data_IF_336013341414
#
_entry.id   IF_336013341414
#
_cell.length_a   1.000
_cell.length_b   1.000
_cell.length_c   1.000
_cell.angle_alpha   90.00
_cell.angle_beta   90.00
_cell.angle_gamma   90.00
#
_symmetry.space_group_name_H-M   'P 1'
#
loop_
_entity.id
_entity.type
_entity.pdbx_description
1 polymer ?
#
# COMPACT_ATOMS: atom_id res chain seq x y z
N UNK A 1 -15.91 -6.08 -13.33
CA UNK A 1 -14.46 -6.44 -13.05
C UNK A 1 -14.34 -7.19 -11.99
N UNK A 2 -13.26 -7.94 -12.07
CA UNK A 2 -13.18 -8.71 -10.88
C UNK A 2 -12.00 -8.70 -10.16
N UNK A 3 -12.43 -8.85 -8.36
CA UNK A 3 -11.69 -7.99 -7.64
C UNK A 3 -11.67 -9.36 -6.66
N UNK A 4 -10.64 -10.45 -6.70
CA UNK A 4 -10.88 -11.39 -5.70
C UNK A 4 -9.69 -10.63 -4.33
N UNK A 5 -10.35 -12.14 -3.57
CA UNK A 5 -9.65 -11.58 -2.15
C UNK A 5 -8.87 -13.37 -1.69
N UNK A 6 -7.78 -13.40 -2.58
CA UNK A 6 -6.90 -14.25 -2.04
C UNK A 6 -5.90 -14.32 -0.79
N UNK A 7 -5.83 -15.27 -0.22
CA UNK A 7 -5.10 -15.36 1.43
C UNK A 7 -6.10 -13.88 2.69
N UNK A 8 -6.94 -13.98 2.27
CA UNK A 8 -7.88 -12.51 2.64
C UNK A 8 -7.78 -12.74 4.32
N UNK A 9 -7.98 -13.72 5.07
CA UNK A 9 -7.87 -13.59 6.32
C UNK A 9 -6.14 -13.45 6.78
N UNK A 10 -5.14 -13.70 6.01
CA UNK A 10 -4.05 -13.67 6.45
C UNK A 10 -3.78 -12.29 6.17
N UNK A 11 -4.14 -11.57 4.99
CA UNK A 11 -3.79 -10.58 4.00
C UNK A 11 -4.32 -9.35 5.38
N UNK A 12 -5.58 -9.70 5.83
CA UNK A 12 -6.60 -9.20 6.38
C UNK A 12 -5.65 -8.73 8.47
N UNK A 13 -5.64 -9.95 8.60
CA UNK A 13 -4.78 -10.00 10.09
C UNK A 13 -3.57 -9.32 10.01
N UNK A 14 -2.56 -9.11 8.97
CA UNK A 14 -1.66 -8.69 9.15
C UNK A 14 -1.59 -7.49 8.79
N UNK A 15 -2.82 -6.98 8.15
CA UNK A 15 -2.87 -5.23 7.48
C UNK A 15 -3.42 -4.41 9.09
N UNK A 16 -4.48 -5.63 9.81
CA UNK A 16 -5.29 -4.87 11.27
C UNK A 16 -4.23 -4.43 12.41
N UNK A 17 -3.03 -5.59 12.48
CA UNK A 17 -1.98 -6.07 13.50
C UNK A 17 -1.32 -4.59 13.03
N UNK A 18 -0.90 -3.73 11.65
CA UNK A 18 -0.52 -2.52 11.75
C UNK A 18 -1.39 -0.99 11.54
N UNK A 19 -2.92 -1.55 12.17
CA UNK A 19 -4.20 -0.52 12.27
C UNK A 19 -4.35 -0.02 10.71
N UNK A 20 -3.98 -0.50 9.42
CA UNK A 20 -4.05 -0.33 8.45
C UNK A 20 -5.50 -0.80 7.54
N UNK A 21 -5.87 -0.04 6.91
CA UNK A 21 -7.20 -0.75 6.05
C UNK A 21 -6.46 -2.29 5.41
N UNK A 22 -7.10 -3.00 5.28
CA UNK A 22 -6.85 -4.51 4.97
C UNK A 22 -7.03 -4.21 3.08
N UNK A 23 -7.83 -3.42 2.73
CA UNK A 23 -8.09 -3.24 1.26
C UNK A 23 -6.68 -2.76 0.36
N UNK A 24 -7.13 -1.83 1.30
CA UNK A 24 -5.08 -1.04 0.75
C UNK A 24 -3.90 -1.92 0.62
N UNK A 25 -3.78 -2.72 1.42
CA UNK A 25 -3.19 -4.00 1.84
C UNK A 25 -3.02 -5.46 0.26
N UNK A 26 -4.69 -5.46 0.03
CA UNK A 26 -5.22 -5.73 -1.17
C UNK A 26 -4.62 -5.39 -2.61
N UNK A 27 -5.11 -4.33 -2.62
CA UNK A 27 -4.79 -3.46 -3.65
C UNK A 27 -2.98 -3.14 -4.02
N UNK A 28 -2.20 -2.96 -3.30
CA UNK A 28 -0.65 -3.52 -3.16
C UNK A 28 -0.93 -4.43 -3.60
N UNK A 29 -0.87 -5.57 -3.09
CA UNK A 29 -0.62 -6.72 -3.39
C UNK A 29 -0.83 -7.11 -4.79
N UNK A 30 -2.32 -7.20 -5.82
CA UNK A 30 -2.85 -7.26 -6.73
C UNK A 30 -1.75 -6.54 -7.76
N UNK A 31 -1.35 -5.40 -7.78
CA UNK A 31 -0.61 -4.38 -8.19
C UNK A 31 1.00 -5.20 -8.50
N UNK A 32 1.44 -5.56 -7.32
CA UNK A 32 2.63 -6.07 -7.13
C UNK A 32 3.24 -7.48 -7.62
N UNK A 33 1.99 -8.57 -7.76
CA UNK A 33 2.58 -9.68 -7.30
C UNK A 33 0.96 -10.14 -8.41
N UNK A 34 0.10 -9.93 -8.31
CA UNK A 34 -1.33 -10.28 -9.12
C UNK A 34 -1.66 -11.96 -7.91
N UNK A 35 -1.06 -11.54 -6.50
CA UNK A 35 -1.38 -12.67 -5.30
C UNK A 35 -0.34 -13.66 -5.65
N UNK A 36 0.56 -13.86 -6.53
CA UNK A 36 1.36 -14.81 -7.01
C UNK A 36 2.40 -14.90 -5.30
N UNK A 37 2.72 -15.97 -4.77
CA UNK A 37 3.37 -15.58 -3.57
C UNK A 37 4.94 -16.31 -4.14
N UNK A 38 5.13 -16.58 -5.10
CA UNK A 38 6.23 -16.96 -5.35
C UNK A 38 6.66 -15.95 -6.82
N UNK A 39 6.09 -14.44 -7.17
CA UNK A 39 6.66 -13.70 -7.95
C UNK A 39 8.32 -12.84 -7.02
N UNK A 40 8.57 -12.88 -8.36
CA UNK A 40 10.47 -12.27 -8.26
C UNK A 40 10.34 -11.22 -9.50
N UNK A 41 10.35 -9.89 -9.22
CA UNK A 41 10.75 -9.55 -10.10
C UNK A 41 12.07 -9.13 -10.56
N UNK A 42 12.59 -8.42 -11.97
CA UNK A 42 13.94 -8.40 -12.97
C UNK A 42 14.81 -7.89 -11.69
N UNK A 43 14.23 -6.71 -10.68
CA UNK A 43 15.35 -6.30 -9.51
C UNK A 43 15.61 -7.11 -8.28
N UNK A 44 14.90 -8.25 -8.07
CA UNK A 44 14.98 -9.18 -7.30
C UNK A 44 13.82 -8.69 -5.73
N UNK A 45 12.92 -7.88 -6.15
CA UNK A 45 11.49 -8.07 -4.89
C UNK A 45 11.30 -9.36 -5.23
N UNK A 46 10.29 -9.62 -3.68
CA UNK A 46 10.26 -10.98 -3.96
C UNK A 46 8.93 -11.13 -3.20
N UNK A 47 7.98 -12.01 -3.65
CA UNK A 47 6.44 -12.59 -2.78
C UNK A 47 5.31 -11.55 -3.28
N UNK A 48 4.05 -11.42 -2.41
CA UNK A 48 3.03 -11.10 -2.24
C UNK A 48 3.29 -9.56 -2.46
N UNK A 49 3.67 -9.03 -1.71
CA UNK A 49 4.06 -7.36 -1.54
C UNK A 49 5.19 -6.85 -2.37
N UNK A 50 6.00 -7.96 -2.90
CA UNK A 50 7.68 -7.70 -3.57
C UNK A 50 8.49 -6.80 -3.12
N UNK A 51 9.02 -7.52 -2.10
CA UNK A 51 10.03 -6.68 -1.15
C UNK A 51 11.44 -6.97 -1.45
N UNK A 52 11.83 -5.71 -1.45
CA UNK A 52 13.47 -6.04 -1.60
C UNK A 52 13.94 -6.68 -0.61
N UNK A 53 15.18 -7.09 -0.74
CA UNK A 53 15.84 -8.44 0.03
C UNK A 53 16.51 -7.42 1.22
N UNK A 54 17.27 -6.33 1.26
CA UNK A 54 17.62 -5.10 2.07
C UNK A 54 16.60 -4.34 2.67
N UNK A 55 15.50 -3.92 2.20
CA UNK A 55 14.17 -3.58 2.80
C UNK A 55 13.64 -4.87 3.57
N UNK A 56 13.35 -5.54 3.21
CA UNK A 56 12.79 -6.54 3.88
C UNK A 56 13.96 -6.87 5.57
N UNK A 57 15.22 -7.15 5.24
CA UNK A 57 16.01 -6.86 6.58
C UNK A 57 15.95 -6.45 7.39
N UNK A 58 15.86 -4.93 6.44
CA UNK A 58 15.52 -3.91 7.84
C UNK A 58 14.54 -3.94 8.39
N UNK A 59 13.77 -4.27 7.95
CA UNK A 59 12.21 -4.43 8.31
C UNK A 59 12.01 -5.20 9.35
N UNK A 60 12.76 -6.56 8.97
CA UNK A 60 12.39 -7.54 9.90
C UNK A 60 13.40 -7.14 11.75
N UNK A 61 14.89 -6.31 11.28
CA UNK A 61 15.29 -6.13 11.93
C UNK A 61 14.31 -5.03 13.21
N UNK A 62 13.67 -3.74 12.53
CA UNK A 62 13.11 -3.12 12.87
C UNK A 62 11.79 -4.00 14.56
N UNK A 63 11.22 -4.73 13.48
CA UNK A 63 10.67 -6.01 14.28
C UNK A 63 10.84 -6.73 15.60
N UNK A 64 12.20 -6.99 15.52
CA UNK A 64 13.00 -8.47 16.25
C UNK A 64 12.51 -9.24 15.82
N UNK A 65 12.41 -9.56 14.57
CA UNK A 65 12.22 -11.00 14.01
C UNK A 65 13.34 -11.48 13.10
N UNK A 66 13.38 -12.69 13.19
CA UNK A 66 14.93 -13.02 12.13
C UNK A 66 14.65 -13.58 10.46
N UNK A 67 15.37 -12.47 10.19
CA UNK A 67 15.29 -12.76 8.39
C UNK A 67 16.01 -13.64 8.20
N UNK A 68 15.05 -13.90 7.04
CA UNK A 68 15.59 -15.09 5.85
C UNK A 68 14.82 -15.26 4.35
N UNK A 69 16.17 -14.59 3.84
CA UNK A 69 15.64 -14.43 2.38
C UNK A 69 14.67 -15.17 1.38
N UNK A 70 14.41 -16.66 1.92
CA UNK A 70 13.84 -17.69 1.52
C UNK A 70 12.14 -17.95 1.98
N UNK A 71 12.46 -17.24 3.19
CA UNK A 71 10.64 -16.61 3.52
C UNK A 71 10.12 -15.70 2.95
N UNK A 72 10.64 -14.86 2.30
CA UNK A 72 9.49 -13.91 1.56
C UNK A 72 8.85 -14.30 0.12
N UNK A 73 9.24 -15.75 0.08
CA UNK A 73 8.33 -16.72 -0.61
C UNK A 73 7.15 -17.58 0.40
N UNK A 74 7.11 -16.93 1.36
CA UNK A 74 6.31 -16.95 2.37
C UNK A 74 4.96 -15.93 2.40
N UNK A 75 3.83 -16.64 2.35
CA UNK A 75 2.24 -15.54 2.25
C UNK A 75 2.62 -14.83 3.36
N UNK A 76 2.21 -15.23 4.54
CA UNK A 76 1.92 -15.01 5.87
C UNK A 76 3.48 -13.83 6.34
N UNK A 77 4.38 -14.49 6.08
CA UNK A 77 5.63 -13.66 6.69
C UNK A 77 6.07 -12.64 6.00
N UNK A 78 6.01 -12.92 4.17
CA UNK A 78 6.28 -11.77 3.20
C UNK A 78 4.71 -10.38 3.49
N UNK A 79 4.03 -10.83 3.73
CA UNK A 79 2.92 -9.99 4.10
C UNK A 79 2.56 -9.44 5.31
N UNK A 80 3.36 -10.07 6.94
CA UNK A 80 3.65 -9.56 7.41
C UNK A 80 4.41 -8.32 7.74
N UNK A 81 5.89 -8.57 7.17
CA UNK A 81 6.53 -7.51 7.02
C UNK A 81 6.25 -6.38 6.02
N UNK A 82 5.30 -6.56 4.86
CA UNK A 82 5.10 -5.19 3.63
C UNK A 82 3.88 -4.68 4.40
N UNK A 83 3.03 -5.21 4.84
CA UNK A 83 2.58 -4.37 5.68
C UNK A 83 2.47 -3.47 6.70
N UNK A 84 3.59 -4.19 7.40
CA UNK A 84 4.45 -3.08 8.28
C UNK A 84 5.52 -2.27 7.42
N UNK A 85 5.88 -2.11 6.66
CA UNK A 85 6.74 -1.21 5.88
C UNK A 85 5.65 -0.01 5.48
N UNK A 86 4.57 -0.95 4.61
CA UNK A 86 3.76 0.44 4.05
C UNK A 86 3.44 1.60 5.29
N UNK A 87 2.65 0.79 6.20
CA UNK A 87 2.40 1.26 7.58
C UNK A 87 3.26 2.66 7.89
N UNK A 88 4.47 1.77 8.20
CA UNK A 88 5.75 2.71 8.75
C UNK A 88 5.99 3.89 7.54
N UNK A 89 5.63 3.89 6.10
CA UNK A 89 5.92 5.18 5.41
C UNK A 89 4.43 5.65 5.20
N UNK A 90 3.46 5.32 5.78
CA UNK A 90 2.12 5.85 6.46
C UNK A 90 1.95 6.75 7.21
N UNK A 91 3.06 6.76 7.97
CA UNK A 91 3.39 7.29 9.37
C UNK A 91 4.61 8.47 9.27
N UNK A 92 5.19 8.00 8.26
CA UNK A 92 6.53 9.13 7.87
C UNK A 92 5.67 9.93 6.93
N UNK A 93 4.62 9.90 6.23
CA UNK A 93 4.28 10.83 5.54
C UNK A 93 3.14 11.16 5.85
N UNK A 94 2.93 11.41 7.31
CA UNK A 94 1.77 11.82 7.66
C UNK A 94 0.55 11.28 7.30
N UNK A 95 0.08 10.38 6.80
CA UNK A 95 -0.90 9.42 6.70
C UNK A 95 -1.44 10.11 5.09
N UNK A 96 -0.56 10.56 4.11
CA UNK A 96 -0.51 11.02 2.98
C UNK A 96 0.07 9.17 1.70
N UNK A 97 -1.57 9.05 1.44
CA UNK A 97 -1.15 7.35 0.46
C UNK A 97 -0.28 7.82 -0.58
N UNK A 98 -0.72 8.55 -1.27
CA UNK A 98 0.09 9.22 -2.38
C UNK A 98 1.20 9.55 -2.33
N UNK A 99 2.16 10.15 -1.18
CA UNK A 99 3.36 9.82 -0.53
C UNK A 99 4.25 8.24 -0.36
N UNK A 100 3.11 7.91 0.39
CA UNK A 100 3.38 6.24 1.33
C UNK A 100 3.68 5.32 -0.11
N UNK A 101 3.12 5.48 -0.94
CA UNK A 101 2.73 4.45 -2.07
C UNK A 101 3.71 4.41 -2.76
N UNK A 102 4.36 5.92 -3.22
CA UNK A 102 5.60 6.77 -4.31
C UNK A 102 6.59 5.60 -3.49
N UNK A 103 6.75 6.19 -1.77
CA UNK A 103 7.84 5.68 -1.35
C UNK A 103 8.07 4.28 -0.86
N UNK A 104 6.95 3.21 -1.09
CA UNK A 104 7.30 1.98 -1.32
C UNK A 104 7.58 1.51 -2.63
N UNK A 105 7.12 1.89 -3.74
CA UNK A 105 7.67 1.72 -5.20
C UNK A 105 9.16 2.41 -5.74
N UNK A 106 8.66 3.69 -5.27
CA UNK A 106 9.87 4.46 -5.60
C UNK A 106 11.21 4.60 -4.95
N UNK A 107 10.92 4.28 -3.45
CA UNK A 107 12.06 4.61 -2.30
C UNK A 107 12.04 5.65 -1.72
N UNK A 108 12.05 5.87 -0.05
CA UNK A 108 11.18 6.80 0.28
C UNK A 108 12.56 8.30 0.36
N UNK A 109 13.78 7.92 -0.06
CA UNK A 109 14.98 8.79 -0.10
C UNK A 109 14.81 9.52 -1.57
N UNK A 110 14.13 8.99 -2.44
CA UNK A 110 14.12 9.75 -3.66
C UNK A 110 12.51 10.33 -3.64
N UNK A 111 11.37 10.01 -2.85
CA UNK A 111 10.36 11.40 -2.78
C UNK A 111 10.55 12.15 -1.62
N UNK A 112 11.69 11.55 -0.78
CA UNK A 112 12.09 13.02 -0.33
C UNK A 112 12.99 14.02 -1.09
N UNK A 113 13.64 14.37 -1.86
CA UNK A 113 14.36 14.20 -2.77
C UNK A 113 13.33 14.97 -3.79
N UNK A 114 12.69 14.62 -4.15
CA UNK A 114 11.24 15.52 -4.79
C UNK A 114 10.66 16.00 -4.22
N UNK A 115 10.70 16.46 -3.21
CA UNK A 115 9.77 17.16 -2.33
C UNK A 115 10.81 18.44 -2.09
N UNK A 116 11.99 18.17 -1.57
CA UNK A 116 13.06 19.07 -1.49
C UNK A 116 13.01 19.95 -2.55
N UNK A 117 13.51 19.16 -4.08
CA UNK A 117 13.50 19.92 -5.29
C UNK A 117 12.24 20.65 -5.75
N UNK A 118 11.02 20.45 -5.30
CA UNK A 118 10.13 21.08 -5.88
C UNK A 118 9.35 20.47 -7.28
N UNK A 119 9.93 18.93 -7.13
CA UNK A 119 10.17 18.05 -8.47
C UNK A 119 8.26 17.50 -8.05
N UNK A 120 7.94 17.54 -7.56
CA UNK A 120 6.58 16.61 -7.01
C UNK A 120 6.33 17.44 -5.61
N UNK A 121 4.78 17.95 -5.50
CA UNK A 121 4.29 18.42 -4.02
C UNK A 121 3.56 17.26 -3.04
N UNK A 122 4.08 15.97 -3.63
CA UNK A 122 3.30 15.37 -2.72
C UNK A 122 1.61 14.63 -3.45
N UNK A 123 0.80 15.37 -3.88
CA UNK A 123 -0.43 15.68 -3.80
C UNK A 123 -0.88 14.77 -5.17
N UNK A 124 -1.90 13.95 -5.25
CA UNK A 124 -2.45 12.94 -6.24
C UNK A 124 -2.91 13.68 -7.34
N UNK A 125 -2.95 15.12 -7.48
CA UNK A 125 -3.60 15.86 -8.81
C UNK A 125 -2.16 16.06 -9.97
N UNK A 126 -1.26 16.07 -9.12
CA UNK A 126 0.37 16.36 -9.30
C UNK A 126 1.43 14.95 -10.20
N UNK A 127 0.38 13.67 -10.03
CA UNK A 127 1.02 12.52 -10.19
C UNK A 127 2.04 12.52 -11.22
N UNK A 128 1.23 12.94 -12.08
CA UNK A 128 1.76 13.49 -13.35
C UNK A 128 3.44 13.73 -13.48
N UNK A 129 3.70 15.05 -12.02
CA UNK A 129 5.22 15.40 -12.07
C UNK A 129 6.22 14.61 -11.07
N UNK A 130 5.30 12.86 -10.61
CA UNK A 130 6.52 12.07 -10.44
C UNK A 130 7.69 11.60 -11.24
N UNK A 131 8.93 11.55 -11.23
CA UNK A 131 9.94 11.72 -12.14
C UNK A 131 10.19 10.13 -12.20
N UNK A 132 9.32 9.36 -11.60
CA UNK A 132 9.51 7.72 -12.23
C UNK A 132 7.94 7.17 -12.59
N UNK A 133 8.18 7.13 -14.41
CA UNK A 133 7.08 6.62 -14.61
C UNK A 133 6.68 5.00 -14.17
N UNK A 134 7.90 4.15 -13.65
CA UNK A 134 7.25 2.83 -12.90
C UNK A 134 5.90 3.21 -11.59
N UNK A 135 6.79 4.46 -10.51
CA UNK A 135 6.42 4.88 -9.65
C UNK A 135 4.94 5.54 -9.60
N UNK A 136 4.55 6.22 -10.94
CA UNK A 136 3.11 6.78 -11.18
C UNK A 136 2.34 6.29 -11.40
N UNK A 137 2.62 4.94 -12.48
CA UNK A 137 1.63 3.96 -12.91
C UNK A 137 1.36 3.08 -11.23
N UNK A 138 1.96 2.67 -10.88
CA UNK A 138 2.23 2.27 -9.60
C UNK A 138 1.11 2.86 -8.57
N UNK A 139 1.39 3.98 -7.97
CA UNK A 139 0.49 4.98 -7.34
C UNK A 139 -0.72 4.97 -7.73
N UNK A 140 -1.21 5.43 -8.66
CA UNK A 140 -2.51 5.14 -9.67
C UNK A 140 -3.53 4.78 -9.46
N UNK A 141 -2.62 2.98 -10.07
CA UNK A 141 -3.57 1.82 -10.04
C UNK A 141 -3.69 0.92 -8.70
N UNK A 142 -2.92 1.44 -7.84
CA UNK A 142 -3.05 0.69 -6.04
C UNK A 142 -4.25 1.71 -5.91
N UNK A 143 -4.02 3.24 -5.82
CA UNK A 143 -5.41 4.03 -5.57
C UNK A 143 -6.56 3.32 -6.22
N UNK A 144 -6.72 3.54 -7.59
CA UNK A 144 -7.84 2.86 -8.50
C UNK A 144 -8.53 1.54 -7.66
N UNK A 145 -7.49 1.01 -7.50
CA UNK A 145 -7.78 -0.59 -7.08
C UNK A 145 -8.47 -0.66 -5.61
N UNK A 146 -7.52 0.26 -4.86
CA UNK A 146 -7.90 0.24 -3.29
C UNK A 146 -9.39 0.58 -3.35
N UNK A 147 -9.75 1.86 -4.09
CA UNK A 147 -11.31 2.61 -4.50
C UNK A 147 -11.74 1.30 -4.70
N UNK A 148 -11.54 0.66 -5.89
CA UNK A 148 -12.41 -0.11 -6.45
C UNK A 148 -12.77 -1.51 -5.02
N UNK A 149 -11.43 -1.94 -4.41
CA UNK A 149 -12.30 -3.00 -3.17
C UNK A 149 -13.42 -2.59 -2.39
N UNK A 150 -12.85 -1.22 -1.84
CA UNK A 150 -13.75 -0.40 -1.23
C UNK A 150 -15.13 -0.09 -1.18
N UNK A 151 -15.26 -0.34 -2.51
CA UNK A 151 -16.51 0.08 -2.86
C UNK A 151 -16.94 -1.42 -3.19
N UNK A 152 -16.75 -2.46 -3.82
CA UNK A 152 -17.67 -3.60 -3.62
C UNK A 152 -18.01 -4.68 -2.24
N UNK A 153 -16.12 -3.80 -1.34
CA UNK A 153 -16.58 -5.20 -0.37
C UNK A 153 -16.31 -3.95 1.11
N UNK A 154 -16.26 -2.65 0.83
CA UNK A 154 -16.30 -1.82 2.12
C UNK A 154 -17.95 -1.36 2.22
N UNK A 155 -19.01 -1.52 1.73
CA UNK A 155 -20.15 -0.95 1.91
C UNK A 155 -21.30 -2.07 2.42
N UNK A 156 -20.70 -3.54 2.57
CA UNK A 156 -21.11 -4.44 3.05
C UNK A 156 -20.99 -4.87 4.50
N UNK A 157 -21.61 -4.05 5.41
CA UNK A 157 -21.09 -3.98 7.18
C UNK A 157 -21.52 -5.15 7.59
N UNK A 158 -20.42 -6.57 7.48
CA UNK A 158 -20.05 -7.30 8.22
C UNK A 158 -19.13 -6.85 9.37
N UNK A 159 -19.78 -6.40 10.71
CA UNK A 159 -18.83 -5.54 12.05
C UNK A 159 -18.82 -3.79 11.58
N UNK A 160 -19.59 -3.49 11.65
CA UNK A 160 -19.25 -1.82 12.52
C UNK A 160 -19.32 -2.16 13.77
N UNK A 161 -18.57 -3.01 14.21
CA UNK A 161 -17.81 -2.62 16.12
C UNK A 161 -16.95 -2.19 15.88
N UNK A 162 -16.54 -0.88 16.63
CA UNK A 162 -15.90 -0.48 17.48
C UNK A 162 -14.50 0.12 17.09
N UNK A 163 -14.48 1.53 16.99
CA UNK A 163 -13.64 2.57 17.44
C UNK A 163 -12.54 3.28 16.82
N UNK A 164 -12.22 2.69 15.69
CA UNK A 164 -11.39 3.00 14.58
C UNK A 164 -11.51 4.09 13.83
N UNK A 165 -9.89 5.05 14.60
CA UNK A 165 -9.92 6.20 14.16
C UNK A 165 -9.48 6.72 12.51
N UNK A 166 -10.92 6.78 11.45
CA UNK A 166 -10.33 6.98 10.31
C UNK A 166 -11.73 8.17 9.92
N UNK A 167 -11.27 9.50 9.87
CA UNK A 167 -11.72 10.50 9.60
C UNK A 167 -12.95 10.18 8.17
N UNK A 168 -13.62 10.71 8.28
CA UNK A 168 -14.94 10.43 6.91
C UNK A 168 -14.37 11.30 5.74
N UNK A 169 -14.12 10.53 4.90
CA UNK A 169 -13.80 11.31 3.78
C UNK A 169 -15.00 11.64 3.30
N UNK A 170 -14.80 12.86 2.44
CA UNK A 170 -16.31 14.11 2.51
C UNK A 170 -16.68 13.10 1.41
N UNK A 171 -17.73 12.75 1.61
CA UNK A 171 -18.85 12.12 0.26
C UNK A 171 -18.86 13.55 -0.98
N UNK A 172 -18.93 12.67 -2.55
CA UNK A 172 -18.76 13.60 -3.46
C UNK A 172 -20.13 14.46 -3.91
N UNK A 173 -20.74 14.08 -3.10
CA UNK A 173 -22.36 14.87 -3.38
C UNK A 173 -22.78 16.47 -3.27
N UNK A 174 -22.03 16.43 -2.53
CA UNK A 174 -21.92 18.79 -2.39
C UNK A 174 -21.66 18.97 -3.54
N UNK A 175 -22.37 18.95 -4.89
CA UNK A 175 -22.48 20.07 -5.75
C UNK A 175 -24.05 20.57 -5.85
N UNK A 176 -23.94 21.57 -4.94
CA UNK A 176 -25.66 22.37 -5.19
C UNK A 176 -25.83 22.85 -6.83
N UNK A 177 -26.83 22.13 -6.99
CA UNK A 177 -27.47 23.17 -8.18
C UNK A 177 -28.48 23.96 -7.84
N UNK A 178 -27.64 25.48 -8.02
CA UNK A 178 -28.71 26.89 -8.12
C UNK A 178 -28.89 27.07 -9.67
N UNK A 179 -29.54 26.85 -10.05
CA UNK A 179 -30.51 27.84 -10.99
C UNK A 179 -32.00 27.19 -11.07
#
# INVERSE_FOLDING_TARGET
>A
MFYPLPYRDTIFAQAKSVEMDPYLAMAVIRVESKFRPKAQSVRGAKGLMQLMPDTAQWVAGQMGEEYKEEQLFDVEYNTKLGCWYLASLIKEFDGSLPLALAAYNGGPNNVKQWLAEGKWNGELKSINDIPFNETRDFVQRVLDDYDAYRRIYGWYPNFAEKGGFWGTIPNRSSVKMLS
#
